data_IF_850000893472
#
_entry.id   IF_850000893472
#
_cell.length_a   1.000
_cell.length_b   1.000
_cell.length_c   1.000
_cell.angle_alpha   90.00
_cell.angle_beta   90.00
_cell.angle_gamma   90.00
#
_symmetry.space_group_name_H-M   'P 1'
#
loop_
_entity.id
_entity.type
_entity.pdbx_description
1 polymer ?
#
# COMPACT_ATOMS: atom_id res chain seq x y z
N UNK A 1 -10.07 -14.03 -19.33
CA UNK A 1 -9.15 -14.32 -18.02
C UNK A 1 -9.37 -15.46 -17.00
N UNK A 2 -9.19 -15.55 -15.86
CA UNK A 2 -8.83 -16.75 -15.31
C UNK A 2 -10.09 -16.64 -14.38
N UNK A 3 -10.82 -18.10 -14.86
CA UNK A 3 -12.47 -18.26 -14.29
C UNK A 3 -12.09 -19.09 -12.75
N UNK A 4 -10.52 -20.08 -12.71
CA UNK A 4 -9.84 -20.39 -11.31
C UNK A 4 -9.01 -19.21 -10.49
N UNK A 5 -9.61 -18.43 -10.65
CA UNK A 5 -8.14 -17.34 -10.08
C UNK A 5 -8.81 -17.59 -8.65
N UNK A 6 -7.55 -17.52 -8.08
CA UNK A 6 -8.29 -17.53 -5.82
C UNK A 6 -9.02 -16.28 -5.49
N UNK A 7 -8.98 -15.30 -5.92
CA UNK A 7 -9.53 -14.33 -5.56
C UNK A 7 -11.51 -14.66 -5.60
N UNK A 8 -11.75 -15.00 -6.71
CA UNK A 8 -13.40 -15.82 -6.93
C UNK A 8 -13.42 -16.64 -6.18
N UNK A 9 -15.01 -16.50 -5.12
CA UNK A 9 -15.55 -17.52 -4.60
C UNK A 9 -16.06 -18.65 -5.24
N UNK A 10 -15.51 -20.27 -4.82
CA UNK A 10 -15.78 -21.18 -5.94
C UNK A 10 -17.13 -21.53 -5.90
N UNK A 11 -17.53 -21.87 -7.52
CA UNK A 11 -18.71 -21.95 -8.09
C UNK A 11 -19.39 -20.49 -8.46
N UNK A 12 -18.93 -19.24 -8.45
CA UNK A 12 -19.70 -18.01 -8.86
C UNK A 12 -18.72 -17.63 -10.60
N UNK A 13 -17.79 -18.17 -10.66
CA UNK A 13 -17.23 -17.78 -12.42
C UNK A 13 -17.68 -18.82 -13.70
N UNK A 14 -18.95 -18.88 -14.22
CA UNK A 14 -18.75 -19.79 -15.05
C UNK A 14 -18.79 -19.09 -16.79
N UNK A 15 -18.53 -17.71 -16.39
CA UNK A 15 -18.33 -16.88 -18.06
C UNK A 15 -17.39 -15.94 -17.75
N UNK A 16 -16.42 -15.43 -18.60
CA UNK A 16 -15.88 -14.28 -18.86
C UNK A 16 -16.37 -12.79 -18.01
N UNK A 17 -17.58 -12.89 -18.21
CA UNK A 17 -18.92 -11.92 -17.62
C UNK A 17 -18.63 -12.02 -16.45
N UNK A 18 -18.67 -13.12 -15.72
CA UNK A 18 -18.69 -13.06 -14.24
C UNK A 18 -17.65 -12.86 -13.60
N UNK A 19 -16.25 -13.41 -14.20
CA UNK A 19 -14.74 -12.79 -14.06
C UNK A 19 -14.96 -11.18 -13.69
N UNK A 20 -15.43 -10.63 -15.04
CA UNK A 20 -15.57 -9.02 -14.82
C UNK A 20 -16.31 -8.56 -13.91
N UNK A 21 -17.39 -8.86 -13.66
CA UNK A 21 -18.34 -8.37 -13.15
C UNK A 21 -17.72 -8.20 -11.18
N UNK A 22 -17.23 -9.66 -11.15
CA UNK A 22 -16.68 -9.80 -9.91
C UNK A 22 -15.28 -8.80 -9.59
N UNK A 23 -14.58 -9.06 -10.22
CA UNK A 23 -13.34 -7.70 -11.06
C UNK A 23 -13.51 -6.23 -9.83
N UNK A 24 -14.89 -5.81 -10.90
CA UNK A 24 -14.94 -4.47 -11.07
C UNK A 24 -15.89 -4.15 -9.27
N UNK A 25 -16.40 -5.20 -8.72
CA UNK A 25 -17.57 -4.61 -8.03
C UNK A 25 -16.29 -4.87 -6.86
N UNK A 26 -14.93 -6.20 -6.58
CA UNK A 26 -14.47 -6.38 -5.56
C UNK A 26 -13.01 -5.82 -5.17
N UNK A 27 -12.32 -5.45 -6.47
CA UNK A 27 -10.96 -5.77 -7.10
C UNK A 27 -10.55 -3.97 -7.12
N UNK A 28 -11.43 -2.91 -7.54
CA UNK A 28 -11.20 -1.44 -7.57
C UNK A 28 -10.57 -1.45 -8.95
N UNK A 29 -10.83 -2.40 -9.87
CA UNK A 29 -10.48 -2.11 -11.31
C UNK A 29 -10.68 -1.07 -12.16
N UNK A 30 -11.85 -0.15 -11.88
CA UNK A 30 -12.26 1.41 -12.32
C UNK A 30 -10.46 2.40 -11.77
N UNK A 31 -9.92 2.11 -10.54
CA UNK A 31 -8.92 3.02 -10.24
C UNK A 31 -7.62 2.78 -11.07
N UNK A 32 -7.42 1.14 -11.30
CA UNK A 32 -6.28 0.80 -12.29
C UNK A 32 -6.73 1.19 -13.79
N UNK A 33 -7.81 1.33 -14.11
CA UNK A 33 -7.83 1.98 -15.44
C UNK A 33 -7.54 3.21 -15.80
N UNK A 34 -8.18 4.36 -14.65
CA UNK A 34 -7.53 5.61 -14.31
C UNK A 34 -6.11 5.27 -14.48
N UNK A 35 -5.47 4.96 -13.81
CA UNK A 35 -4.23 4.85 -13.69
C UNK A 35 -3.71 4.83 -15.31
N UNK A 36 -3.72 3.22 -15.59
CA UNK A 36 -3.81 2.90 -16.88
C UNK A 36 -3.68 4.14 -18.38
N UNK A 37 -5.05 4.76 -18.07
CA UNK A 37 -5.02 5.95 -19.03
C UNK A 37 -4.41 7.01 -18.78
N UNK A 38 -3.57 7.34 -17.80
CA UNK A 38 -2.75 8.59 -17.02
C UNK A 38 -1.21 8.19 -17.47
N UNK A 39 -1.09 6.55 -16.86
CA UNK A 39 0.60 6.48 -16.83
C UNK A 39 0.69 5.29 -17.89
N UNK A 40 -0.14 4.76 -18.80
CA UNK A 40 0.11 3.58 -19.14
C UNK A 40 -0.17 1.86 -18.03
N UNK A 41 0.40 1.12 -18.62
CA UNK A 41 0.94 -0.04 -18.09
C UNK A 41 2.01 -0.24 -17.02
N UNK A 42 2.34 -0.42 -16.42
CA UNK A 42 3.36 -0.62 -15.32
C UNK A 42 4.62 -1.67 -16.13
N UNK A 43 5.90 -1.21 -16.27
CA UNK A 43 6.71 -1.92 -17.17
C UNK A 43 7.28 -2.60 -16.70
N UNK A 44 7.80 -2.43 -15.06
CA UNK A 44 7.89 -3.54 -14.46
C UNK A 44 7.40 -4.59 -13.62
N UNK A 45 5.76 -4.84 -14.21
CA UNK A 45 4.70 -6.09 -13.40
C UNK A 45 4.28 -6.58 -14.98
N UNK A 46 4.53 -7.29 -15.63
CA UNK A 46 4.12 -8.89 -16.72
C UNK A 46 3.16 -9.10 -16.37
N UNK A 47 2.59 -9.19 -17.56
CA UNK A 47 1.06 -10.09 -17.57
C UNK A 47 1.70 -12.06 -17.44
N UNK A 48 1.21 -12.77 -16.80
CA UNK A 48 1.46 -13.75 -16.98
C UNK A 48 0.11 -14.71 -17.60
N UNK A 49 0.40 -15.48 -18.59
CA UNK A 49 -0.26 -16.45 -19.02
C UNK A 49 -0.24 -17.77 -19.24
N UNK A 50 -1.08 -18.83 -19.61
CA UNK A 50 -1.15 -20.05 -19.75
C UNK A 50 -1.92 -20.10 -21.13
N UNK A 51 -1.47 -20.93 -21.87
CA UNK A 51 -2.48 -21.51 -23.08
C UNK A 51 -3.53 -22.03 -22.77
N UNK A 52 -4.49 -21.83 -23.84
CA UNK A 52 -5.75 -22.29 -23.74
C UNK A 52 -5.84 -23.38 -25.04
N UNK A 53 -6.15 -24.74 -25.00
CA UNK A 53 -5.62 -25.38 -25.98
C UNK A 53 -5.05 -25.78 -26.15
N UNK A 54 -4.82 -26.69 -27.29
CA UNK A 54 -3.87 -27.24 -27.65
C UNK A 54 -2.67 -26.16 -28.51
N UNK A 55 -1.69 -26.37 -28.08
CA UNK A 55 -0.35 -25.16 -28.72
C UNK A 55 -0.54 -24.72 -30.26
N UNK A 56 -0.58 -24.19 -30.76
CA UNK A 56 -0.57 -23.78 -32.66
C UNK A 56 0.74 -23.05 -32.70
N UNK A 57 1.00 -23.15 -33.77
CA UNK A 57 2.43 -22.24 -34.25
C UNK A 57 1.98 -20.87 -34.61
N UNK A 58 0.83 -20.77 -34.97
CA UNK A 58 0.32 -19.03 -35.03
C UNK A 58 -0.20 -18.95 -33.92
N UNK A 59 0.61 -17.92 -33.63
CA UNK A 59 0.52 -16.81 -31.92
C UNK A 59 -0.79 -16.50 -31.89
N UNK A 60 -0.92 -15.69 -33.05
CA UNK A 60 -2.47 -15.00 -33.32
C UNK A 60 -3.57 -15.61 -33.42
N UNK A 61 -3.99 -16.91 -33.57
CA UNK A 61 -4.74 -18.49 -33.51
C UNK A 61 -4.97 -18.78 -31.84
N UNK A 62 -3.86 -18.53 -30.84
CA UNK A 62 -3.71 -19.20 -29.83
C UNK A 62 -4.33 -18.23 -28.99
N UNK A 63 -4.93 -18.72 -27.98
CA UNK A 63 -5.82 -18.28 -27.20
C UNK A 63 -5.23 -18.35 -25.66
N UNK A 64 -5.27 -17.69 -24.62
CA UNK A 64 -4.80 -17.78 -23.64
C UNK A 64 -5.74 -17.51 -22.18
N UNK A 65 -5.06 -18.34 -21.21
CA UNK A 65 -6.19 -17.77 -19.81
C UNK A 65 -5.03 -16.55 -18.99
N UNK A 66 -5.29 -15.95 -18.78
CA UNK A 66 -4.75 -14.75 -18.00
C UNK A 66 -4.39 -15.07 -16.21
N UNK A 67 -3.33 -15.76 -16.19
CA UNK A 67 -3.23 -16.15 -14.65
C UNK A 67 -2.95 -15.50 -13.71
N UNK A 68 -1.89 -14.21 -14.22
CA UNK A 68 -0.77 -12.64 -13.68
C UNK A 68 -1.45 -11.67 -14.38
N UNK A 69 -2.21 -10.78 -14.02
CA UNK A 69 -2.97 -9.10 -14.29
C UNK A 69 -4.21 -9.49 -14.63
N UNK A 70 -5.14 -10.20 -14.10
CA UNK A 70 -6.17 -10.11 -14.10
C UNK A 70 -6.87 -8.57 -14.11
N UNK A 71 -6.74 -8.10 -12.95
CA UNK A 71 -7.12 -6.91 -12.59
C UNK A 71 -6.84 -5.64 -13.73
N UNK A 72 -5.62 -5.89 -14.27
CA UNK A 72 -4.77 -4.94 -15.50
C UNK A 72 -5.76 -5.56 -16.84
N UNK A 73 -6.05 -6.53 -17.44
CA UNK A 73 -6.52 -6.88 -18.39
C UNK A 73 -8.24 -6.73 -18.37
N UNK A 74 -8.80 -6.92 -16.96
CA UNK A 74 -10.26 -6.56 -16.57
C UNK A 74 -10.92 -4.49 -17.61
N UNK A 75 -9.53 -4.11 -16.89
CA UNK A 75 -9.21 -2.71 -17.08
C UNK A 75 -9.18 -2.35 -18.56
N UNK A 76 -8.55 -3.30 -19.05
CA UNK A 76 -7.90 -2.85 -20.58
C UNK A 76 -9.33 -3.43 -21.28
N UNK A 77 -10.22 -4.42 -20.97
CA UNK A 77 -10.98 -4.88 -21.87
C UNK A 77 -12.14 -3.76 -21.95
N UNK A 78 -12.13 -3.28 -20.54
CA UNK A 78 -13.18 -2.31 -20.00
C UNK A 78 -12.40 -0.75 -20.84
N UNK A 79 -11.66 0.00 -21.17
CA UNK A 79 -11.25 0.55 -21.91
C UNK A 79 -11.80 0.66 -23.16
N UNK A 80 -11.33 -0.76 -24.22
CA UNK A 80 -11.53 -0.93 -25.22
C UNK A 80 -13.39 -0.94 -25.76
N UNK A 81 -14.31 -1.60 -24.88
CA UNK A 81 -15.55 -1.64 -24.63
C UNK A 81 -15.98 -1.16 -23.53
N UNK A 82 -16.22 -0.11 -23.35
CA UNK A 82 -17.09 0.40 -21.66
C UNK A 82 -18.78 -0.55 -21.85
N UNK A 83 -18.82 -0.78 -22.68
CA UNK A 83 -20.76 -1.20 -23.05
C UNK A 83 -20.58 -2.67 -21.94
N UNK A 84 -19.29 -3.58 -21.84
CA UNK A 84 -19.61 -4.88 -20.98
C UNK A 84 -19.21 -4.64 -19.89
N UNK A 85 -18.93 -2.63 -19.23
CA UNK A 85 -18.91 -2.70 -17.94
C UNK A 85 -20.13 -2.81 -17.14
N UNK A 86 -20.34 -2.68 -15.96
CA UNK A 86 -21.33 -2.93 -14.87
C UNK A 86 -22.12 -1.58 -14.93
N UNK A 87 -23.64 -1.90 -14.65
CA UNK A 87 -24.52 -0.74 -15.64
C UNK A 87 -24.03 0.81 -14.36
N UNK A 88 -23.80 0.65 -13.17
CA UNK A 88 -23.39 1.77 -12.21
C UNK A 88 -21.78 1.94 -12.78
N UNK A 89 -20.58 1.57 -13.29
CA UNK A 89 -19.25 1.83 -13.68
C UNK A 89 -19.62 2.68 -15.19
N UNK A 90 -20.79 2.00 -16.19
CA UNK A 90 -20.14 1.82 -17.35
C UNK A 90 -20.16 3.62 -17.78
N UNK A 91 -20.54 4.65 -17.04
CA UNK A 91 -20.54 5.80 -17.65
C UNK A 91 -19.05 5.97 -17.16
N UNK A 92 -18.85 6.16 -15.97
CA UNK A 92 -16.86 6.25 -15.77
C UNK A 92 -15.93 5.68 -16.99
N UNK A 93 -16.52 4.48 -16.99
CA UNK A 93 -15.72 3.76 -18.33
C UNK A 93 -16.01 4.54 -19.96
N UNK A 94 -16.80 4.92 -19.95
CA UNK A 94 -17.12 5.51 -21.26
C UNK A 94 -16.53 6.86 -21.68
N UNK A 95 -16.17 7.74 -19.74
CA UNK A 95 -15.34 8.81 -20.37
C UNK A 95 -13.91 8.36 -20.29
N UNK A 96 -13.81 7.60 -19.62
CA UNK A 96 -12.18 7.33 -19.67
C UNK A 96 -11.44 6.46 -20.73
N UNK A 97 -12.82 5.72 -21.96
CA UNK A 97 -12.30 5.29 -22.96
C UNK A 97 -12.23 6.23 -24.02
N UNK A 98 -12.74 7.71 -24.30
CA UNK A 98 -12.73 8.45 -24.89
C UNK A 98 -10.90 8.99 -24.51
N UNK A 99 -10.38 9.16 -23.64
CA UNK A 99 -9.28 10.19 -22.96
C UNK A 99 -8.56 8.80 -23.84
N UNK A 100 -8.21 7.70 -23.41
CA UNK A 100 -7.64 6.60 -23.74
C UNK A 100 -7.35 5.94 -25.62
N UNK A 101 -8.71 6.70 -26.25
CA UNK A 101 -8.12 6.77 -27.73
C UNK A 101 -7.26 6.77 -28.43
N UNK A 102 -6.50 8.06 -28.11
CA UNK A 102 -5.17 8.44 -28.13
C UNK A 102 -3.82 7.76 -28.05
N UNK A 103 -3.77 6.50 -26.69
CA UNK A 103 -3.10 6.21 -26.10
C UNK A 103 -3.28 4.88 -26.38
N UNK A 104 -4.11 4.15 -27.17
CA UNK A 104 -5.04 3.05 -26.90
C UNK A 104 -3.65 1.66 -26.87
N UNK A 105 -3.37 0.90 -25.96
CA UNK A 105 -2.67 -0.35 -26.26
C UNK A 105 -3.37 -1.46 -26.44
N UNK A 106 -3.01 -1.96 -28.09
CA UNK A 106 -3.25 -3.07 -28.50
C UNK A 106 -2.51 -4.56 -28.95
N UNK A 107 -1.26 -4.25 -28.41
CA UNK A 107 -0.28 -5.44 -27.75
C UNK A 107 0.17 -5.19 -26.50
N UNK A 108 0.17 -6.62 -25.70
CA UNK A 108 0.94 -6.19 -24.36
C UNK A 108 1.98 -7.32 -24.43
N UNK A 109 2.94 -6.94 -23.43
CA UNK A 109 3.81 -8.05 -23.27
C UNK A 109 3.55 -9.17 -22.10
N UNK A 110 3.96 -10.51 -22.30
CA UNK A 110 3.44 -11.11 -21.40
C UNK A 110 4.42 -12.14 -21.54
N UNK A 111 4.49 -13.16 -20.19
CA UNK A 111 5.05 -14.06 -19.84
C UNK A 111 3.97 -15.48 -19.75
N UNK A 112 4.43 -16.50 -21.23
CA UNK A 112 4.00 -17.82 -21.14
C UNK A 112 4.18 -18.66 -20.64
N UNK A 113 3.44 -19.43 -19.48
CA UNK A 113 3.97 -20.29 -18.28
C UNK A 113 3.64 -21.72 -19.03
N UNK A 114 4.66 -22.76 -18.96
CA UNK A 114 4.07 -24.15 -19.38
C UNK A 114 2.28 -24.39 -19.09
N UNK A 115 2.00 -24.31 -17.92
CA UNK A 115 0.67 -24.80 -17.31
C UNK A 115 0.37 -24.07 -16.06
N UNK A 116 -0.93 -24.28 -15.51
CA UNK A 116 -1.28 -24.06 -14.50
C UNK A 116 -0.55 -24.27 -13.43
N UNK A 117 -0.15 -25.44 -12.70
CA UNK A 117 0.72 -25.91 -12.02
C UNK A 117 2.70 -25.20 -11.74
N UNK A 118 3.10 -25.26 -13.08
CA UNK A 118 4.00 -24.31 -13.42
C UNK A 118 4.25 -22.73 -12.79
N UNK A 119 2.34 -22.32 -13.11
CA UNK A 119 2.55 -20.80 -12.28
C UNK A 119 2.31 -20.55 -10.84
N UNK A 120 1.82 -21.74 -9.96
CA UNK A 120 1.64 -21.87 -8.84
C UNK A 120 2.67 -20.72 -8.09
N UNK A 121 4.20 -21.53 -8.20
CA UNK A 121 5.35 -20.95 -7.50
C UNK A 121 5.73 -19.77 -7.73
N UNK A 122 5.31 -19.23 -9.17
CA UNK A 122 5.63 -17.56 -9.08
C UNK A 122 4.46 -17.00 -8.39
N UNK A 123 2.79 -17.30 -8.86
CA UNK A 123 2.08 -16.23 -8.03
C UNK A 123 2.19 -16.83 -6.36
N UNK A 124 2.40 -17.62 -5.78
CA UNK A 124 2.93 -17.66 -4.58
C UNK A 124 4.03 -16.29 -4.07
N UNK A 125 5.14 -16.59 -4.68
CA UNK A 125 6.25 -15.72 -4.71
C UNK A 125 5.84 -13.71 -5.12
N UNK A 126 4.32 -13.52 -5.74
CA UNK A 126 4.28 -12.60 -6.23
C UNK A 126 3.07 -11.85 -4.71
N UNK A 127 2.13 -12.66 -4.43
CA UNK A 127 0.90 -12.44 -3.80
C UNK A 127 0.76 -13.48 -2.10
N UNK A 128 2.02 -14.22 -1.78
CA UNK A 128 2.60 -15.04 -0.28
C UNK A 128 2.75 -13.76 0.21
N UNK A 129 2.90 -14.51 1.56
CA UNK A 129 3.99 -13.61 2.85
C UNK A 129 5.20 -13.87 2.04
N UNK A 130 6.18 -13.30 3.03
CA UNK A 130 7.09 -13.22 2.73
C UNK A 130 8.42 -14.47 2.24
N UNK A 131 7.26 -15.59 2.60
CA UNK A 131 7.70 -16.83 1.94
C UNK A 131 9.41 -17.34 1.85
N UNK A 132 9.72 -16.88 3.91
CA UNK A 132 11.36 -17.30 3.79
C UNK A 132 12.17 -16.23 2.65
N UNK A 133 11.65 -15.03 2.55
CA UNK A 133 12.59 -13.78 2.04
C UNK A 133 12.39 -14.10 0.57
N UNK A 134 11.89 -15.49 -0.23
CA UNK A 134 12.10 -15.37 -1.32
C UNK A 134 10.82 -14.59 -1.92
N UNK A 135 9.71 -13.82 -1.35
CA UNK A 135 8.59 -13.48 -2.40
C UNK A 135 9.11 -11.95 -2.47
N UNK A 136 8.05 -11.35 -2.61
CA UNK A 136 8.25 -9.66 -2.70
C UNK A 136 8.07 -9.06 -1.28
N UNK A 137 9.13 -8.53 -1.16
CA UNK A 137 9.14 -7.27 0.86
C UNK A 137 8.62 -5.91 -0.03
N UNK A 138 7.55 -6.15 1.23
CA UNK A 138 6.60 -4.71 0.87
C UNK A 138 7.85 -3.41 1.89
N UNK A 139 7.97 -2.48 1.67
CA UNK A 139 8.76 -1.40 2.16
C UNK A 139 8.20 -1.23 3.22
N UNK A 140 8.99 -0.93 4.19
CA UNK A 140 8.61 -0.44 5.43
C UNK A 140 7.89 1.29 5.26
N UNK A 141 7.22 1.95 6.78
CA UNK A 141 7.36 3.32 6.56
C UNK A 141 8.48 4.06 6.30
N UNK A 142 9.53 3.65 6.82
CA UNK A 142 10.72 4.72 6.56
C UNK A 142 11.13 4.23 4.84
N UNK A 143 11.23 3.15 4.52
CA UNK A 143 11.61 3.12 3.50
C UNK A 143 11.08 3.70 2.51
N UNK A 144 9.70 3.62 2.29
CA UNK A 144 8.89 4.28 1.54
C UNK A 144 9.23 6.24 1.54
N UNK A 145 9.31 6.67 2.75
CA UNK A 145 9.80 8.07 3.29
C UNK A 145 10.99 8.44 2.48
N UNK A 146 11.85 7.77 2.62
CA UNK A 146 13.64 8.13 1.79
C UNK A 146 13.00 7.58 0.32
N UNK A 147 12.32 7.13 -0.06
CA UNK A 147 11.96 6.88 -1.50
C UNK A 147 11.26 7.99 -2.14
N UNK A 148 10.60 8.52 -1.53
CA UNK A 148 9.45 9.74 -1.97
C UNK A 148 9.93 11.21 -1.55
N UNK A 149 10.81 11.08 -1.03
CA UNK A 149 11.19 12.58 -0.46
C UNK A 149 10.31 13.00 0.80
N UNK A 150 9.32 12.29 1.11
CA UNK A 150 8.49 13.02 1.65
C UNK A 150 8.41 13.43 2.85
N UNK A 151 7.71 14.30 3.51
CA UNK A 151 8.03 14.80 5.14
C UNK A 151 7.06 14.24 5.90
N UNK A 152 5.92 13.66 6.10
CA UNK A 152 4.85 12.86 6.67
C UNK A 152 5.01 11.93 7.86
N UNK A 153 6.70 11.99 8.24
CA UNK A 153 6.81 11.25 9.32
C UNK A 153 8.04 11.83 9.55
N UNK A 154 8.45 13.14 8.77
CA UNK A 154 9.62 13.78 9.32
C UNK A 154 9.75 14.28 10.95
N UNK A 155 9.02 14.19 11.35
CA UNK A 155 9.18 14.63 13.03
C UNK A 155 9.06 13.35 13.56
N UNK A 156 8.55 12.41 13.31
CA UNK A 156 8.56 11.26 13.89
C UNK A 156 10.04 9.92 13.86
N UNK A 157 10.69 10.57 12.86
CA UNK A 157 11.52 10.38 12.63
C UNK A 157 13.07 10.76 13.47
N UNK A 158 12.95 12.12 13.07
CA UNK A 158 14.17 12.65 14.13
C UNK A 158 13.77 12.94 15.40
N UNK A 159 12.29 12.77 16.51
CA UNK A 159 12.24 11.88 17.63
C UNK A 159 12.79 10.98 17.77
N UNK A 160 12.92 9.80 16.81
CA UNK A 160 13.27 8.39 17.41
C UNK A 160 14.85 8.11 16.79
N UNK A 161 15.43 9.17 16.45
CA UNK A 161 16.40 9.59 16.00
C UNK A 161 16.93 10.06 17.28
N UNK A 162 16.30 11.04 18.09
CA UNK A 162 16.84 11.65 18.91
C UNK A 162 16.17 10.51 20.41
N UNK A 163 15.27 10.01 20.43
CA UNK A 163 15.45 8.72 21.81
C UNK A 163 16.40 7.29 21.22
N UNK A 164 16.42 7.19 20.08
CA UNK A 164 17.90 6.05 19.68
C UNK A 164 18.59 6.41 20.01
N UNK A 165 19.51 7.51 19.47
CA UNK A 165 20.77 7.79 19.22
C UNK A 165 21.21 8.54 20.60
N UNK A 166 20.22 9.33 21.41
CA UNK A 166 21.12 10.84 21.96
C UNK A 166 20.61 9.96 23.29
N UNK A 167 19.08 9.77 23.58
CA UNK A 167 18.70 9.15 24.75
C UNK A 167 18.79 7.30 25.04
N UNK A 168 19.26 6.87 24.06
CA UNK A 168 19.71 4.99 23.53
C UNK A 168 18.27 4.24 24.47
N UNK A 169 16.70 4.81 24.51
CA UNK A 169 15.72 4.19 24.79
C UNK A 169 14.72 3.43 24.12
N UNK A 170 15.32 3.15 22.82
CA UNK A 170 14.45 3.34 21.50
C UNK A 170 15.21 2.06 20.66
N UNK A 171 14.89 0.80 20.49
CA UNK A 171 15.67 -0.27 19.94
C UNK A 171 15.17 0.14 17.85
N UNK A 172 15.81 -0.59 17.35
CA UNK A 172 15.43 -0.38 15.82
C UNK A 172 14.32 -1.25 15.50
N UNK A 173 14.48 -2.20 16.27
CA UNK A 173 13.36 -3.42 16.09
C UNK A 173 11.73 -2.46 16.75
N UNK A 174 12.03 -2.07 17.88
CA UNK A 174 10.80 -1.24 18.47
C UNK A 174 10.10 -0.07 17.38
N UNK A 175 11.12 0.59 16.82
CA UNK A 175 11.40 1.74 15.76
C UNK A 175 10.72 1.47 15.03
N UNK A 176 10.77 0.28 14.36
CA UNK A 176 10.08 -0.43 13.11
C UNK A 176 8.44 -0.42 13.55
N UNK A 177 8.14 -0.92 14.38
CA UNK A 177 7.17 -1.41 14.64
C UNK A 177 6.20 -0.40 15.55
N UNK A 178 6.84 0.73 16.31
CA UNK A 178 5.48 1.65 16.59
C UNK A 178 5.81 2.90 15.07
N UNK A 179 6.59 2.94 14.22
CA UNK A 179 6.52 4.76 13.37
C UNK A 179 5.72 5.36 13.44
N UNK A 180 4.40 4.42 12.65
CA UNK A 180 3.38 4.55 12.25
C UNK A 180 2.19 5.26 13.40
N UNK A 181 2.08 4.81 14.70
CA UNK A 181 1.68 4.79 15.60
C UNK A 181 2.28 6.36 16.15
N UNK A 182 3.59 6.64 16.32
CA UNK A 182 4.17 7.85 17.08
C UNK A 182 4.03 8.75 15.44
N UNK A 183 3.88 8.87 14.15
CA UNK A 183 3.33 10.00 13.17
C UNK A 183 1.93 10.57 13.89
N UNK A 184 1.11 9.31 13.84
CA UNK A 184 0.14 9.82 14.51
C UNK A 184 0.01 10.76 15.57
N UNK A 185 0.52 10.43 16.31
CA UNK A 185 0.18 11.41 18.27
C UNK A 185 1.51 12.16 17.70
N UNK A 186 2.26 12.29 16.96
CA UNK A 186 3.22 13.29 16.64
C UNK A 186 2.82 14.31 15.64
N UNK A 187 1.77 13.99 15.06
CA UNK A 187 0.66 14.76 13.40
C UNK A 187 -0.32 15.79 14.60
N UNK A 188 -0.57 15.73 15.89
CA UNK A 188 -1.32 16.68 16.57
C UNK A 188 -0.27 17.58 17.57
N UNK A 189 -0.77 18.42 17.39
CA UNK A 189 -0.08 19.77 17.63
C UNK A 189 -0.09 19.45 18.95
N UNK A 190 -0.93 19.50 19.90
CA UNK A 190 -1.12 19.20 21.56
C UNK A 190 0.02 18.70 21.82
N UNK A 191 0.32 17.02 21.06
CA UNK A 191 0.69 15.95 21.77
C UNK A 191 2.11 16.76 21.45
N UNK A 192 2.85 17.67 20.55
CA UNK A 192 3.84 17.78 20.18
C UNK A 192 4.41 18.95 21.47
N UNK A 193 3.23 19.77 21.12
CA UNK A 193 3.64 20.94 22.63
C UNK A 193 3.84 20.52 24.16
N UNK A 194 2.85 19.34 24.54
CA UNK A 194 2.82 18.59 25.50
C UNK A 194 4.43 17.90 25.60
N UNK A 195 4.81 17.61 25.02
CA UNK A 195 6.65 17.24 24.82
C UNK A 195 7.45 17.93 24.46
N UNK A 196 7.13 19.11 23.74
CA UNK A 196 8.31 20.11 24.13
C UNK A 196 9.09 19.98 22.85
N UNK A 197 8.20 19.69 21.27
CA UNK A 197 8.87 19.49 19.73
C UNK A 197 8.21 21.07 19.37
N UNK A 198 8.50 21.94 18.60
CA UNK A 198 7.98 22.39 17.91
C UNK A 198 8.39 22.59 16.59
N UNK A 199 9.54 22.22 16.01
CA UNK A 199 9.28 21.24 14.72
C UNK A 199 10.77 20.84 14.59
N UNK A 200 10.98 20.34 13.07
CA UNK A 200 12.54 19.65 12.69
C UNK A 200 12.67 20.32 11.67
N UNK A 201 13.96 20.19 11.25
CA UNK A 201 15.14 20.46 10.39
C UNK A 201 16.61 19.48 10.02
N UNK A 202 16.42 19.43 8.65
CA UNK A 202 17.56 18.41 8.65
C UNK A 202 17.43 17.15 9.17
N UNK A 203 16.60 16.79 9.88
CA UNK A 203 16.30 15.35 10.72
C UNK A 203 16.68 16.07 12.21
N UNK A 204 17.20 16.70 12.91
CA UNK A 204 16.84 17.36 13.76
C UNK A 204 15.54 18.12 14.87
N UNK A 205 15.32 17.41 15.91
CA UNK A 205 14.27 17.92 16.74
C UNK A 205 14.57 19.60 16.86
N UNK A 206 13.33 20.05 17.04
CA UNK A 206 13.34 21.60 17.98
C UNK A 206 12.94 21.20 18.80
N UNK A 207 13.75 22.03 19.92
CA UNK A 207 12.90 21.90 21.31
C UNK A 207 12.20 22.88 21.75
N UNK A 208 11.32 23.39 22.26
CA UNK A 208 11.02 24.55 22.75
C UNK A 208 10.90 24.53 24.70
N UNK A 209 11.41 23.62 25.29
CA UNK A 209 11.47 23.41 26.51
C UNK A 209 12.97 23.48 26.98
N UNK A 210 13.59 22.85 28.20
CA UNK A 210 14.68 22.65 28.34
C UNK A 210 14.95 20.97 28.64
N UNK A 211 15.59 21.01 28.24
CA UNK A 211 16.47 19.77 27.27
C UNK A 211 15.46 18.36 28.98
N UNK A 212 16.26 18.35 29.62
CA UNK A 212 15.73 17.78 30.46
C UNK A 212 13.97 17.03 30.70
N UNK A 213 13.58 18.73 30.86
CA UNK A 213 11.86 18.52 30.29
C UNK A 213 11.32 17.77 29.65
N UNK A 214 12.30 18.19 28.32
CA UNK A 214 12.14 17.16 27.12
C UNK A 214 12.11 15.95 27.05
N UNK A 215 13.08 15.42 27.79
CA UNK A 215 13.84 14.02 27.21
C UNK A 215 13.03 13.25 28.58
N UNK A 216 12.40 13.79 29.84
CA UNK A 216 11.83 13.19 30.78
C UNK A 216 10.08 12.95 29.85
N UNK A 217 9.65 13.47 29.06
CA UNK A 217 8.33 13.79 28.27
C UNK A 217 8.37 12.73 27.45
N UNK A 218 9.88 12.84 26.35
CA UNK A 218 9.95 12.10 25.48
C UNK A 218 9.94 10.65 26.02
N UNK A 219 10.82 10.44 27.05
CA UNK A 219 11.14 8.96 27.41
C UNK A 219 9.86 8.40 28.19
N UNK A 220 8.53 8.98 28.74
CA UNK A 220 7.32 8.81 28.94
C UNK A 220 6.56 8.63 27.67
N UNK A 221 6.79 9.38 26.79
CA UNK A 221 6.02 9.16 25.27
C UNK A 221 6.58 7.43 24.92
N UNK A 222 8.12 7.06 24.49
CA UNK A 222 8.65 6.45 24.23
C UNK A 222 8.09 4.71 25.18
N UNK A 223 7.60 5.33 26.39
CA UNK A 223 7.68 3.90 27.30
C UNK A 223 5.73 3.44 26.60
N UNK A 224 5.16 4.55 27.01
CA UNK A 224 3.73 4.49 26.34
C UNK A 224 3.17 3.77 24.74
N UNK A 225 4.37 4.47 23.74
CA UNK A 225 4.06 3.80 22.67
C UNK A 225 4.77 1.91 22.67
N UNK A 226 5.77 1.92 23.28
CA UNK A 226 6.49 0.72 23.23
C UNK A 226 5.17 -0.25 24.29
N UNK A 227 4.27 -0.04 24.81
CA UNK A 227 3.14 -0.55 25.77
C UNK A 227 2.44 -0.68 24.98
N UNK A 228 2.22 0.17 24.36
CA UNK A 228 0.75 0.10 23.56
C UNK A 228 -0.31 0.44 24.46
N UNK A 229 -0.40 0.76 25.80
CA UNK A 229 -1.52 1.14 26.39
C UNK A 229 -2.29 2.45 26.38
N UNK A 230 -1.33 3.70 26.38
CA UNK A 230 -1.82 5.16 25.95
C UNK A 230 -1.35 5.25 24.29
N UNK A 231 -0.41 4.69 24.00
CA UNK A 231 -0.32 5.54 22.70
C UNK A 231 -0.39 4.04 21.71
N UNK A 232 -1.35 3.85 21.18
CA UNK A 232 -1.83 2.91 20.55
C UNK A 232 -2.20 3.24 18.63
N UNK A 233 -1.92 2.07 18.01
CA UNK A 233 -2.89 2.30 16.73
C UNK A 233 -4.28 2.70 16.51
N UNK A 234 -5.54 2.56 17.04
CA UNK A 234 -6.37 2.28 17.39
C UNK A 234 -6.92 3.52 18.10
N UNK A 235 -6.04 4.66 18.31
CA UNK A 235 -6.47 6.21 18.49
C UNK A 235 -7.12 7.48 18.13
N UNK A 236 -7.97 7.63 18.40
CA UNK A 236 -8.54 8.90 17.50
C UNK A 236 -8.19 10.21 18.33
N UNK A 237 -9.10 11.13 18.19
CA UNK A 237 -8.96 12.29 18.42
C UNK A 237 -8.55 12.69 19.95
N UNK A 238 -9.95 12.30 20.46
CA UNK A 238 -9.76 12.81 21.94
C UNK A 238 -8.76 12.25 22.48
N UNK A 239 -8.18 10.97 22.21
CA UNK A 239 -7.58 9.87 22.84
C UNK A 239 -5.36 10.63 22.79
N UNK A 240 -5.43 11.77 21.97
CA UNK A 240 -4.00 12.47 21.48
C UNK A 240 -4.57 13.69 22.67
N UNK A 241 -5.51 14.17 22.75
CA UNK A 241 -6.00 15.94 23.50
C UNK A 241 -5.55 15.08 25.30
N UNK A 242 -6.49 13.82 25.49
CA UNK A 242 -6.52 13.04 26.73
C UNK A 242 -4.75 12.90 27.33
N UNK A 243 -4.15 12.56 25.97
CA UNK A 243 -2.29 12.26 26.45
C UNK A 243 -1.72 13.12 26.31
N UNK A 244 -1.94 14.25 25.23
CA UNK A 244 -1.46 15.39 25.79
C UNK A 244 -1.11 15.96 27.47
N UNK A 245 -2.57 16.06 27.77
CA UNK A 245 -3.30 16.30 29.18
C UNK A 245 -2.38 15.49 30.23
N UNK A 246 -2.40 14.55 29.64
CA UNK A 246 -1.82 13.31 30.98
C UNK A 246 -0.16 13.83 31.02
N UNK A 247 0.56 13.94 29.66
CA UNK A 247 1.99 14.54 29.97
C UNK A 247 2.09 15.08 30.47
N UNK A 248 1.22 16.84 30.68
CA UNK A 248 1.34 18.02 31.01
C UNK A 248 0.71 17.39 32.65
N UNK A 249 0.30 17.11 33.13
CA UNK A 249 0.10 16.78 34.90
C UNK A 249 0.86 15.58 35.31
N UNK A 250 1.38 14.95 34.80
CA UNK A 250 2.21 13.23 35.39
C UNK A 250 3.56 13.61 34.82
N UNK A 251 4.41 14.29 34.10
CA UNK A 251 5.51 14.41 33.75
C UNK A 251 6.04 15.71 34.03
N UNK A 252 6.76 16.02 35.16
CA UNK A 252 7.08 17.80 35.87
C UNK A 252 8.88 17.26 36.19
N UNK A 253 9.24 18.24 35.87
CA UNK A 253 10.81 18.31 36.75
C UNK A 253 10.73 19.13 37.62
#
# INVERSE_FOLDING_TARGET
>A
MDALNPRFPEDKVESEKDALELLCNAENVLKVAQDIVEYGLNPLDLIGVIRDGEPTEDLNHQNYIVVEGNRRICALKLLNDPEIAPSDQRKAYRQLSEKWKENKINKISCCILNNRDASKVWLERLHGDSNGGIGRKKWDAEQKERFTGGSRNAIALAVFDYAEKKMKVLTEEQRKKTLTTAQRFLSNSNVRDAIGIDGTSAGDVHINRKREDFEARLLQFVKDLISGEKVHSRANKNDYEDYAIFLNKNVSI
#
